data_IF_828353463788
#
_entry.id   IF_828353463788
#
_cell.length_a   1.000
_cell.length_b   1.000
_cell.length_c   1.000
_cell.angle_alpha   90.00
_cell.angle_beta   90.00
_cell.angle_gamma   90.00
#
_symmetry.space_group_name_H-M   'P 1'
#
loop_
_entity.id
_entity.type
_entity.pdbx_description
1 polymer ?
#
# COMPACT_ATOMS: atom_id res chain seq x y z
N UNK A 1 -9.42 51.44 -10.51
CA UNK A 1 -9.47 50.02 -9.52
C UNK A 1 -10.01 48.74 -9.98
N UNK A 2 -11.06 48.87 -11.14
CA UNK A 2 -11.51 47.93 -11.41
C UNK A 2 -10.47 47.02 -12.45
N UNK A 3 -10.03 47.38 -12.90
CA UNK A 3 -8.97 47.17 -13.86
C UNK A 3 -7.87 46.03 -14.07
N UNK A 4 -7.04 46.55 -12.73
CA UNK A 4 -6.37 46.00 -11.74
C UNK A 4 -6.44 44.84 -11.24
N UNK A 5 -7.96 44.85 -10.88
CA UNK A 5 -8.59 43.51 -10.16
C UNK A 5 -8.78 42.44 -11.78
N UNK A 6 -9.52 42.86 -12.56
CA UNK A 6 -9.41 41.79 -13.40
C UNK A 6 -8.21 41.27 -13.91
N UNK A 7 -7.37 42.07 -14.22
CA UNK A 7 -5.65 41.81 -14.47
C UNK A 7 -5.32 40.65 -13.63
N UNK A 8 -5.62 41.20 -12.25
CA UNK A 8 -5.22 39.86 -11.13
C UNK A 8 -5.82 38.65 -11.45
N UNK A 9 -7.12 38.82 -11.01
CA UNK A 9 -7.95 37.47 -11.97
C UNK A 9 -7.51 36.84 -12.86
N UNK A 10 -7.41 37.16 -13.98
CA UNK A 10 -6.59 37.01 -15.27
C UNK A 10 -5.53 36.20 -15.14
N UNK A 11 -4.71 37.34 -14.10
CA UNK A 11 -3.09 36.56 -14.15
C UNK A 11 -3.16 35.08 -12.68
N UNK A 12 -4.26 35.08 -12.23
CA UNK A 12 -4.18 34.53 -10.97
C UNK A 12 -4.71 33.18 -11.99
N UNK A 13 -5.80 32.93 -12.97
CA UNK A 13 -6.45 32.22 -13.83
C UNK A 13 -5.30 31.71 -14.83
N UNK A 14 -4.19 32.29 -15.13
CA UNK A 14 -3.28 32.36 -15.79
C UNK A 14 -2.45 31.37 -15.24
N UNK A 15 -1.32 31.59 -14.27
CA UNK A 15 -0.94 31.05 -13.52
C UNK A 15 -1.48 29.66 -12.40
N UNK A 16 -2.84 30.07 -12.07
CA UNK A 16 -2.42 29.38 -10.86
C UNK A 16 -4.24 28.76 -11.41
N UNK A 17 -4.81 28.81 -12.16
CA UNK A 17 -5.53 27.81 -12.90
C UNK A 17 -4.87 26.30 -12.79
N UNK A 18 -5.94 25.48 -12.30
CA UNK A 18 -5.60 23.88 -12.55
C UNK A 18 -6.40 23.23 -13.65
N UNK A 19 -5.62 22.89 -14.65
CA UNK A 19 -6.61 22.07 -15.65
C UNK A 19 -6.38 20.77 -15.09
N UNK A 20 -7.28 19.92 -15.11
CA UNK A 20 -7.48 18.29 -14.81
C UNK A 20 -5.91 17.50 -15.91
N UNK A 21 -5.29 16.98 -15.39
CA UNK A 21 -4.45 15.89 -16.04
C UNK A 21 -4.96 14.70 -16.86
N UNK A 22 -5.19 14.53 -17.73
CA UNK A 22 -6.09 13.44 -18.21
C UNK A 22 -4.84 12.10 -17.78
N UNK A 23 -5.66 11.05 -17.45
CA UNK A 23 -4.26 10.09 -16.67
C UNK A 23 -3.84 9.40 -17.75
N UNK A 24 -4.14 9.38 -18.90
CA UNK A 24 -3.28 8.94 -20.26
C UNK A 24 -2.04 10.03 -20.33
N UNK A 25 -1.75 11.33 -20.14
CA UNK A 25 -1.14 11.75 -19.90
C UNK A 25 -0.09 11.73 -19.16
N UNK A 26 -0.27 11.56 -17.74
CA UNK A 26 0.08 11.27 -16.73
C UNK A 26 1.31 10.21 -16.90
N UNK A 27 0.12 8.96 -17.53
CA UNK A 27 0.63 7.39 -17.49
C UNK A 27 2.23 7.84 -18.23
N UNK A 28 2.31 8.72 -19.80
CA UNK A 28 3.01 8.95 -20.52
C UNK A 28 4.09 9.67 -19.57
N UNK A 29 4.21 10.54 -19.06
CA UNK A 29 5.08 11.43 -18.27
C UNK A 29 5.61 10.43 -17.37
N UNK A 30 5.12 9.55 -16.49
CA UNK A 30 5.58 9.43 -15.38
C UNK A 30 6.36 7.67 -15.61
N UNK A 31 5.64 6.95 -16.73
CA UNK A 31 6.83 6.04 -16.89
C UNK A 31 7.90 6.85 -18.41
N UNK A 32 7.66 7.62 -18.95
CA UNK A 32 8.78 8.20 -19.34
C UNK A 32 10.01 8.88 -17.96
N UNK A 33 9.66 9.19 -17.20
CA UNK A 33 10.39 9.90 -16.05
C UNK A 33 11.05 8.66 -15.18
N UNK A 34 10.51 7.60 -15.04
CA UNK A 34 10.96 6.27 -14.30
C UNK A 34 11.53 5.73 -15.28
N UNK A 35 11.48 5.97 -16.32
CA UNK A 35 12.60 5.21 -17.20
C UNK A 35 13.68 6.27 -17.19
N UNK A 36 13.77 7.41 -17.41
CA UNK A 36 15.10 8.11 -17.51
C UNK A 36 15.56 8.25 -16.40
N UNK A 37 14.82 8.36 -14.94
CA UNK A 37 15.71 8.33 -13.62
C UNK A 37 15.95 7.06 -13.09
N UNK A 38 15.36 5.70 -13.32
CA UNK A 38 15.84 4.43 -12.78
C UNK A 38 16.11 3.65 -13.70
N UNK A 39 15.70 3.98 -14.90
CA UNK A 39 16.28 2.51 -15.63
C UNK A 39 18.01 2.58 -16.62
N UNK A 40 18.65 1.41 -16.03
CA UNK A 40 20.04 1.10 -15.97
C UNK A 40 20.47 1.46 -17.60
N UNK A 41 20.59 1.88 -18.35
CA UNK A 41 20.81 1.86 -20.21
C UNK A 41 21.73 1.17 -20.44
N UNK A 42 22.99 1.03 -19.79
CA UNK A 42 24.16 -0.04 -19.63
C UNK A 42 24.20 -1.62 -19.49
N UNK A 43 22.84 -1.55 -18.41
CA UNK A 43 22.83 -3.06 -18.51
C UNK A 43 20.84 -3.38 -18.48
N UNK A 44 20.42 -3.45 -19.75
CA UNK A 44 19.19 -3.78 -20.33
C UNK A 44 18.53 -4.68 -19.48
N UNK A 45 18.97 -5.70 -19.62
CA UNK A 45 18.56 -6.89 -18.80
C UNK A 45 18.36 -7.13 -16.77
N UNK A 46 18.36 -5.72 -16.42
CA UNK A 46 18.93 -5.41 -15.07
C UNK A 46 17.34 -6.10 -14.25
N UNK A 47 17.51 -7.13 -12.93
CA UNK A 47 16.11 -6.57 -12.62
C UNK A 47 15.52 -5.26 -11.92
N UNK A 48 16.53 -4.52 -11.52
CA UNK A 48 16.16 -3.04 -11.98
C UNK A 48 15.00 -2.66 -12.87
N UNK A 49 15.27 -2.74 -13.74
CA UNK A 49 14.94 -2.28 -15.34
C UNK A 49 12.98 -3.13 -15.77
N UNK A 50 13.11 -4.72 -14.82
CA UNK A 50 12.07 -5.15 -15.05
C UNK A 50 11.44 -4.55 -13.91
N UNK A 51 11.74 -4.35 -12.63
CA UNK A 51 10.64 -4.17 -11.98
C UNK A 51 10.41 -2.79 -12.54
N UNK A 52 11.33 -1.67 -12.65
CA UNK A 52 10.72 -0.30 -12.74
C UNK A 52 9.47 -0.75 -14.27
N UNK A 53 9.53 -1.68 -15.08
CA UNK A 53 8.68 -1.68 -16.49
C UNK A 53 7.24 -2.29 -16.03
N UNK A 54 7.67 -3.26 -14.85
CA UNK A 54 6.49 -4.09 -14.53
C UNK A 54 5.47 -2.66 -13.26
N UNK A 55 6.68 -2.12 -12.50
CA UNK A 55 5.62 -1.24 -11.84
C UNK A 55 4.40 -0.27 -12.78
N UNK A 56 4.98 0.42 -13.94
CA UNK A 56 4.56 1.14 -15.24
C UNK A 56 3.51 0.66 -15.42
N UNK A 57 3.74 -0.79 -15.62
CA UNK A 57 2.27 -1.51 -16.49
C UNK A 57 1.14 -1.97 -15.66
N UNK A 58 1.24 -1.25 -14.04
CA UNK A 58 -0.01 -1.46 -13.03
C UNK A 58 -1.10 -0.08 -13.69
N UNK A 59 -0.66 0.74 -14.02
CA UNK A 59 -0.87 2.42 -14.57
C UNK A 59 -1.90 2.01 -15.90
N UNK A 60 -1.61 1.44 -16.72
CA UNK A 60 -2.26 1.08 -18.12
C UNK A 60 -3.48 0.47 -17.22
N UNK A 61 -3.27 -0.61 -16.70
CA UNK A 61 -4.10 -1.53 -15.93
C UNK A 61 -5.36 -0.79 -15.05
N UNK A 62 -4.96 -0.10 -14.04
CA UNK A 62 -6.16 0.96 -13.36
C UNK A 62 -7.24 1.84 -14.51
N UNK A 63 -5.86 2.10 -15.74
CA UNK A 63 -6.73 3.25 -16.39
C UNK A 63 -7.85 2.30 -17.67
N UNK A 64 -7.50 1.07 -17.56
CA UNK A 64 -8.52 0.07 -18.35
C UNK A 64 -10.07 0.28 -17.52
N UNK A 65 -10.03 -0.23 -15.96
CA UNK A 65 -11.00 -0.11 -14.88
C UNK A 65 -11.38 1.31 -15.36
N UNK A 66 -10.69 2.37 -15.26
CA UNK A 66 -11.23 3.90 -14.98
C UNK A 66 -11.59 4.27 -16.43
N UNK A 67 -11.43 3.53 -17.22
CA UNK A 67 -11.93 4.44 -18.60
C UNK A 67 -13.59 3.09 -19.24
N UNK A 68 -13.15 2.11 -19.08
CA UNK A 68 -14.55 1.27 -18.90
C UNK A 68 -15.30 1.72 -18.22
N UNK A 69 -15.12 2.24 -16.51
CA UNK A 69 -16.42 2.24 -15.42
C UNK A 69 -16.80 3.83 -15.74
N UNK A 70 -16.00 4.90 -15.88
CA UNK A 70 -16.17 5.76 -16.81
C UNK A 70 -17.04 5.92 -17.49
N UNK A 71 -17.14 5.34 -19.05
CA UNK A 71 -18.02 5.49 -20.01
C UNK A 71 -18.66 3.92 -20.62
N UNK A 72 -18.88 3.21 -19.36
CA UNK A 72 -19.68 2.30 -19.20
C UNK A 72 -19.38 1.35 -20.02
N UNK A 73 -18.70 0.53 -20.28
CA UNK A 73 -18.07 -0.16 -21.06
C UNK A 73 -17.64 -1.92 -20.10
N UNK A 74 -18.36 -2.25 -20.24
CA UNK A 74 -18.17 -3.24 -19.25
C UNK A 74 -17.21 -4.89 -19.74
N UNK A 75 -17.08 -4.48 -20.83
CA UNK A 75 -15.90 -5.66 -21.20
C UNK A 75 -14.49 -4.92 -21.01
N UNK A 76 -14.36 -3.46 -21.22
CA UNK A 76 -13.41 -3.22 -21.09
C UNK A 76 -12.82 -3.07 -19.59
N UNK A 77 -13.62 -2.74 -18.39
CA UNK A 77 -13.25 -2.74 -17.06
C UNK A 77 -13.16 -4.63 -16.61
N UNK A 78 -13.65 -5.74 -17.49
CA UNK A 78 -12.65 -7.29 -17.20
C UNK A 78 -11.88 -7.13 -17.74
N UNK A 79 -11.52 -6.39 -18.57
CA UNK A 79 -10.20 -6.86 -19.04
C UNK A 79 -9.05 -5.88 -18.53
N UNK A 80 -9.44 -4.86 -17.29
CA UNK A 80 -8.48 -4.12 -16.59
C UNK A 80 -8.59 -5.31 -15.40
N UNK A 81 -9.52 -5.77 -14.95
CA UNK A 81 -9.67 -6.31 -13.76
C UNK A 81 -9.10 -7.64 -13.79
N UNK A 82 -8.64 -8.22 -15.22
CA UNK A 82 -7.68 -9.31 -15.85
C UNK A 82 -6.73 -9.43 -16.00
N UNK A 83 -6.33 -7.85 -16.14
CA UNK A 83 -4.47 -7.58 -16.56
C UNK A 83 -4.38 -7.38 -15.15
N UNK A 84 -4.79 -6.36 -14.48
CA UNK A 84 -4.36 -6.04 -12.85
C UNK A 84 -4.22 -7.46 -11.88
N UNK A 85 -5.02 -8.33 -12.44
CA UNK A 85 -4.57 -10.24 -11.79
C UNK A 85 -3.81 -10.74 -12.02
N UNK A 86 -3.28 -10.91 -13.34
CA UNK A 86 -1.99 -11.45 -14.12
C UNK A 86 -1.25 -10.39 -14.15
N UNK A 87 -0.61 -9.25 -13.42
CA UNK A 87 0.02 -8.02 -13.00
C UNK A 87 0.39 -8.52 -11.77
N UNK A 88 -0.42 -8.35 -11.04
CA UNK A 88 -0.33 -9.14 -9.61
C UNK A 88 0.73 -10.46 -9.71
N UNK A 89 -0.05 -11.34 -10.50
CA UNK A 89 0.32 -12.81 -10.42
C UNK A 89 2.08 -12.48 -10.62
N UNK A 90 2.52 -12.12 -11.88
CA UNK A 90 3.83 -11.49 -12.49
C UNK A 90 4.95 -11.05 -11.05
N UNK A 91 4.05 -9.94 -10.40
CA UNK A 91 4.69 -9.47 -9.15
C UNK A 91 4.90 -10.44 -8.09
N UNK A 92 3.90 -10.56 -7.91
CA UNK A 92 4.26 -11.76 -6.54
C UNK A 92 4.89 -12.88 -7.18
N UNK A 93 5.42 -13.62 -8.17
CA UNK A 93 6.07 -14.53 -8.45
C UNK A 93 7.42 -13.48 -8.48
N UNK A 94 7.66 -12.62 -8.82
CA UNK A 94 8.82 -11.82 -8.90
C UNK A 94 9.49 -11.84 -7.49
N UNK A 95 8.33 -11.32 -6.17
CA UNK A 95 8.83 -11.18 -5.03
C UNK A 95 9.45 -12.70 -4.75
N UNK A 96 8.87 -13.46 -5.03
CA UNK A 96 9.36 -14.76 -4.51
C UNK A 96 10.95 -15.08 -5.02
N UNK A 97 10.90 -14.93 -6.38
CA UNK A 97 12.55 -14.93 -6.71
C UNK A 97 13.26 -14.00 -6.21
N UNK A 98 12.91 -13.10 -5.90
CA UNK A 98 13.73 -12.10 -5.00
C UNK A 98 14.10 -12.63 -3.89
N UNK A 99 13.83 -13.93 -3.30
CA UNK A 99 13.76 -14.78 -2.33
C UNK A 99 15.62 -15.68 -2.65
N UNK A 100 15.53 -15.50 -3.87
CA UNK A 100 16.36 -17.04 -4.57
C UNK A 100 17.85 -16.05 -4.54
N UNK A 101 18.12 -14.66 -4.98
CA UNK A 101 19.06 -13.83 -5.57
C UNK A 101 20.09 -13.99 -4.42
N UNK A 102 21.07 -14.53 -4.42
CA UNK A 102 22.09 -14.13 -3.96
C UNK A 102 23.15 -12.94 -3.74
N UNK A 103 23.76 -12.62 -4.62
CA UNK A 103 23.62 -11.45 -5.10
C UNK A 103 23.08 -10.74 -5.77
N UNK A 104 22.81 -9.17 -5.52
CA UNK A 104 22.23 -8.05 -6.08
C UNK A 104 22.96 -6.85 -6.32
N UNK A 105 23.43 -6.77 -7.33
CA UNK A 105 24.30 -5.62 -7.96
C UNK A 105 23.35 -4.15 -7.26
N UNK A 106 24.33 -3.35 -6.64
CA UNK A 106 23.27 -1.84 -6.01
C UNK A 106 23.50 -0.98 -7.22
N UNK A 107 22.34 -0.69 -7.87
CA UNK A 107 21.78 0.18 -9.05
C UNK A 107 21.44 1.18 -8.60
N UNK A 108 21.69 2.76 -8.27
CA UNK A 108 21.74 3.97 -7.75
C UNK A 108 20.67 4.19 -8.87
N UNK A 109 20.04 5.09 -8.24
CA UNK A 109 19.27 6.09 -9.53
C UNK A 109 20.44 6.71 -10.40
N UNK A 110 19.39 7.41 -11.70
CA UNK A 110 20.53 7.93 -12.45
C UNK A 110 20.61 9.89 -11.93
N UNK A 111 19.79 9.98 -11.33
CA UNK A 111 19.91 11.40 -10.97
C UNK A 111 20.89 11.27 -9.25
N UNK A 112 21.05 12.82 -8.94
CA UNK A 112 21.74 13.36 -8.20
C UNK A 112 20.58 13.19 -7.12
N UNK A 113 21.55 12.84 -5.34
CA UNK A 113 21.06 12.94 -4.69
C UNK A 113 20.38 14.53 -3.89
N UNK A 114 20.51 15.64 -4.37
CA UNK A 114 20.26 16.79 -4.44
C UNK A 114 18.75 17.30 -6.00
N UNK A 115 18.89 16.19 -7.13
CA UNK A 115 17.89 16.38 -7.42
C UNK A 115 16.93 15.48 -6.90
N UNK A 116 17.18 14.20 -6.56
CA UNK A 116 16.24 13.35 -6.07
C UNK A 116 15.40 13.83 -4.62
N UNK A 117 16.04 14.69 -4.03
CA UNK A 117 15.69 15.41 -2.88
C UNK A 117 14.60 16.38 -3.50
N UNK A 118 14.87 17.01 -4.82
CA UNK A 118 14.14 17.83 -5.03
C UNK A 118 12.25 17.27 -5.48
N UNK A 119 12.58 16.39 -6.78
CA UNK A 119 12.11 15.57 -7.18
C UNK A 119 11.13 14.88 -5.89
N UNK A 120 11.11 14.70 -4.50
CA UNK A 120 10.25 13.79 -3.08
C UNK A 120 9.72 15.14 -3.05
N UNK A 121 10.60 16.20 -2.69
CA UNK A 121 9.71 17.60 -2.06
C UNK A 121 9.20 17.60 -3.22
N UNK A 122 8.94 18.05 -4.37
CA UNK A 122 7.70 18.11 -5.54
C UNK A 122 6.73 17.68 -6.16
N UNK A 123 7.37 16.25 -6.36
CA UNK A 123 6.10 14.83 -5.79
C UNK A 123 5.49 15.23 -4.52
N UNK A 124 5.73 15.04 -3.29
CA UNK A 124 5.19 15.29 -2.01
C UNK A 124 4.02 16.25 -1.80
N UNK A 125 4.77 17.66 -2.86
CA UNK A 125 3.57 19.11 -2.67
C UNK A 125 2.55 18.87 -4.01
N UNK A 126 3.02 18.33 -4.93
CA UNK A 126 1.85 17.85 -5.80
C UNK A 126 0.37 16.63 -5.29
N UNK A 127 1.14 15.84 -4.51
CA UNK A 127 -0.05 15.07 -4.20
C UNK A 127 -0.39 15.67 -2.63
N UNK A 128 -0.07 16.29 -2.22
CA UNK A 128 -1.16 17.16 -1.18
C UNK A 128 -1.69 18.07 -1.60
N UNK A 129 -1.09 18.96 -2.65
CA UNK A 129 -2.40 19.52 -3.74
C UNK A 129 -3.31 19.00 -3.91
N UNK A 130 -2.93 17.33 -4.66
CA UNK A 130 -4.25 17.05 -5.37
C UNK A 130 -5.09 16.34 -4.49
N UNK A 131 -5.21 16.14 -2.93
CA UNK A 131 -6.06 16.22 -2.07
C UNK A 131 -6.67 17.13 -1.55
N UNK A 132 -5.80 18.30 -1.53
CA UNK A 132 -6.45 19.60 -0.75
C UNK A 132 -7.04 20.02 -1.45
N UNK A 133 -6.75 20.58 -2.91
CA UNK A 133 -7.63 21.38 -3.85
C UNK A 133 -8.86 19.93 -4.30
N UNK A 134 -9.01 18.47 -4.25
CA UNK A 134 -10.02 17.50 -4.64
C UNK A 134 -11.66 17.78 -3.22
N UNK A 135 -10.45 17.92 -1.70
CA UNK A 135 -11.18 18.60 -0.92
C UNK A 135 -12.09 19.70 -0.82
N UNK A 136 -11.25 20.92 -1.52
CA UNK A 136 -12.12 22.31 -1.18
C UNK A 136 -12.62 22.49 -2.79
N UNK A 137 -12.44 21.47 -3.94
CA UNK A 137 -13.40 21.90 -5.09
C UNK A 137 -14.26 20.63 -5.02
N UNK A 138 -14.79 20.17 -4.09
CA UNK A 138 -15.85 18.84 -4.31
C UNK A 138 -16.50 19.64 -3.69
N UNK A 139 -18.04 19.34 -4.38
CA UNK A 139 -19.37 19.06 -3.51
C UNK A 139 -20.17 18.12 -4.16
N UNK A 140 -19.20 17.00 -3.93
CA UNK A 140 -19.73 15.57 -4.04
C UNK A 140 -19.94 15.04 -3.14
N UNK A 141 -21.55 14.69 -3.27
CA UNK A 141 -22.05 14.07 -1.86
C UNK A 141 -21.41 12.57 -1.78
N UNK A 142 -20.13 12.10 -0.37
CA UNK A 142 -19.90 10.64 -0.75
C UNK A 142 -21.22 9.38 -0.34
N UNK A 143 -21.47 8.88 -1.13
CA UNK A 143 -22.30 7.53 -0.77
C UNK A 143 -22.05 6.78 0.22
N UNK A 144 -22.31 6.49 0.92
CA UNK A 144 -22.42 5.25 2.13
C UNK A 144 -22.94 3.96 1.14
N UNK A 145 -21.97 3.23 0.66
CA UNK A 145 -22.44 1.87 0.04
C UNK A 145 -22.82 1.21 1.31
N UNK A 146 -23.84 1.01 1.61
CA UNK A 146 -24.99 0.12 2.27
C UNK A 146 -24.93 -1.21 2.19
N UNK A 147 -24.70 -1.87 0.96
CA UNK A 147 -24.18 -3.08 0.33
C UNK A 147 -23.25 -3.66 1.28
N UNK A 148 -22.00 -3.32 1.91
CA UNK A 148 -21.12 -3.84 2.11
C UNK A 148 -20.91 -4.46 3.59
N UNK A 149 -22.13 -4.27 4.67
CA UNK A 149 -22.16 -4.27 5.83
C UNK A 149 -21.50 -5.77 6.90
N UNK A 150 -20.92 -6.60 5.60
CA UNK A 150 -20.42 -8.57 6.10
C UNK A 150 -19.03 -8.50 5.69
N UNK A 151 -18.33 -7.40 5.16
CA UNK A 151 -16.67 -7.98 5.32
C UNK A 151 -15.88 -7.25 6.28
N UNK A 152 -14.88 -7.94 6.16
CA UNK A 152 -13.73 -8.20 7.12
C UNK A 152 -12.81 -6.57 7.16
N UNK A 153 -12.73 -6.27 8.34
CA UNK A 153 -12.02 -4.76 8.28
C UNK A 153 -12.20 -4.05 9.73
N UNK A 154 -12.02 -3.18 10.11
CA UNK A 154 -11.77 -2.33 11.34
C UNK A 154 -12.25 -1.24 10.89
N UNK A 155 -13.97 -1.25 11.51
CA UNK A 155 -14.64 0.07 11.20
C UNK A 155 -14.54 1.47 11.81
N UNK A 156 -13.30 1.83 12.18
CA UNK A 156 -12.73 3.23 12.68
C UNK A 156 -12.43 3.46 11.23
N UNK A 157 -11.24 2.85 10.36
CA UNK A 157 -11.22 3.42 9.56
C UNK A 157 -11.75 3.18 7.99
N UNK A 158 -13.00 1.98 8.27
CA UNK A 158 -14.14 2.32 7.58
C UNK A 158 -15.01 3.41 7.50
N UNK A 159 -15.10 4.08 8.72
CA UNK A 159 -16.24 5.30 8.86
C UNK A 159 -15.44 6.26 8.64
N UNK A 160 -13.91 6.30 8.30
CA UNK A 160 -13.43 7.41 7.64
C UNK A 160 -13.94 7.92 6.22
N UNK A 161 -14.46 9.27 5.95
CA UNK A 161 -15.15 9.24 4.29
C UNK A 161 -13.91 9.63 3.67
N UNK A 162 -13.53 9.02 2.06
CA UNK A 162 -12.58 9.10 1.35
C UNK A 162 -12.32 10.17 0.99
N UNK A 163 -11.29 10.96 0.81
CA UNK A 163 -10.90 12.61 0.36
C UNK A 163 -11.14 12.20 -1.46
N UNK A 164 -11.89 13.43 -1.94
CA UNK A 164 -11.78 13.62 -3.70
C UNK A 164 -10.26 13.78 -3.67
N UNK A 165 -9.72 13.65 -4.90
CA UNK A 165 -8.44 14.27 -5.70
C UNK A 165 -8.98 15.36 -6.47
N UNK A 166 -8.06 16.39 -7.24
CA UNK A 166 -7.99 17.07 -7.79
C UNK A 166 -7.87 16.88 -9.66
N UNK A 167 -6.25 16.31 -9.32
CA UNK A 167 -5.44 16.55 -10.98
C UNK A 167 -6.23 14.95 -11.62
N UNK A 168 -6.21 13.81 -10.85
CA UNK A 168 -6.54 12.49 -11.41
C UNK A 168 -8.35 12.37 -11.74
N UNK A 169 -8.37 11.56 -12.37
CA UNK A 169 -10.24 11.23 -12.50
C UNK A 169 -9.92 9.64 -11.92
N UNK A 170 -10.92 9.58 -10.25
CA UNK A 170 -11.00 8.56 -10.04
C UNK A 170 -11.86 8.18 -10.10
N UNK A 171 -11.97 6.76 -11.28
CA UNK A 171 -13.15 6.19 -11.63
C UNK A 171 -13.60 4.93 -10.43
N UNK A 172 -12.58 4.99 -9.53
CA UNK A 172 -13.68 4.35 -8.33
C UNK A 172 -14.25 5.20 -7.81
N UNK A 173 -15.82 4.69 -7.44
CA UNK A 173 -16.90 5.34 -6.62
C UNK A 173 -15.88 5.59 -5.23
N UNK A 174 -16.48 6.87 -4.58
CA UNK A 174 -15.53 7.58 -3.52
C UNK A 174 -16.73 6.79 -2.57
N UNK A 175 -17.12 5.17 -2.71
CA UNK A 175 -17.92 4.75 -1.64
C UNK A 175 -17.48 4.39 -0.35
N UNK A 176 -17.86 5.27 0.85
CA UNK A 176 -17.77 5.01 1.94
C UNK A 176 -17.65 3.44 2.18
N UNK A 177 -17.59 2.79 2.50
CA UNK A 177 -17.82 0.90 2.63
C UNK A 177 -18.48 1.35 4.10
N UNK A 178 -19.79 0.85 3.86
CA UNK A 178 -20.85 1.06 4.94
C UNK A 178 -20.70 -0.42 5.85
N UNK A 179 -20.80 -0.57 7.23
CA UNK A 179 -20.96 -0.96 8.00
C UNK A 179 -22.34 0.11 9.45
N UNK A 180 -22.25 -0.75 10.82
CA UNK A 180 -23.47 0.04 11.37
C UNK A 180 -22.13 0.92 11.62
N UNK A 181 -22.34 2.54 11.71
CA UNK A 181 -20.75 3.56 12.28
C UNK A 181 -20.68 3.14 13.32
N UNK A 182 -19.69 3.33 14.37
CA UNK A 182 -19.56 3.61 15.43
C UNK A 182 -20.13 4.85 16.42
N UNK A 183 -20.08 4.69 17.87
CA UNK A 183 -20.39 6.00 18.38
C UNK A 183 -18.76 7.10 18.50
N UNK A 184 -18.94 7.82 18.01
CA UNK A 184 -17.78 8.69 18.17
C UNK A 184 -17.83 9.69 19.04
N UNK A 185 -16.83 10.72 19.76
CA UNK A 185 -17.27 11.72 20.94
C UNK A 185 -16.92 12.78 19.78
N UNK A 186 -16.46 12.71 18.47
CA UNK A 186 -16.28 13.59 17.37
C UNK A 186 -16.48 13.20 15.93
N UNK A 187 -16.83 14.39 15.00
CA UNK A 187 -16.94 14.12 13.59
C UNK A 187 -16.37 13.17 13.05
N UNK A 188 -16.62 12.25 12.28
CA UNK A 188 -15.35 11.68 11.34
C UNK A 188 -15.57 12.58 10.09
N UNK A 189 -15.27 13.72 9.75
CA UNK A 189 -14.95 14.30 8.52
C UNK A 189 -13.93 14.20 7.66
N UNK A 190 -14.60 14.65 6.59
CA UNK A 190 -13.47 14.32 5.03
C UNK A 190 -12.01 15.28 5.35
N UNK A 191 -12.32 16.21 6.87
CA UNK A 191 -11.04 17.38 6.94
C UNK A 191 -10.15 16.13 7.81
N UNK A 192 -10.51 15.90 8.94
CA UNK A 192 -10.12 14.88 9.56
C UNK A 192 -9.36 13.45 8.53
N UNK A 193 -9.74 12.99 7.95
CA UNK A 193 -8.99 12.27 6.53
C UNK A 193 -8.31 12.93 5.92
N UNK A 194 -8.52 14.13 5.30
CA UNK A 194 -7.11 15.04 4.81
C UNK A 194 -6.64 14.61 5.40
N UNK A 195 -6.31 15.13 6.76
CA UNK A 195 -5.16 15.70 7.65
C UNK A 195 -4.33 13.95 7.72
N UNK A 196 -5.36 12.87 7.95
CA UNK A 196 -4.57 11.16 8.07
C UNK A 196 -4.42 11.03 6.68
N UNK A 197 -4.45 11.39 6.03
CA UNK A 197 -4.26 10.30 4.07
C UNK A 197 -2.73 11.49 4.14
N UNK A 198 -2.64 12.89 4.55
CA UNK A 198 -1.37 13.55 4.24
C UNK A 198 -0.47 13.32 5.00
N UNK A 199 -0.91 13.32 6.52
CA UNK A 199 0.75 11.98 7.31
C UNK A 199 0.68 10.74 7.09
N UNK A 200 -0.28 10.01 6.47
CA UNK A 200 0.20 8.85 6.24
C UNK A 200 1.09 8.60 5.02
N UNK A 201 0.88 9.39 4.17
CA UNK A 201 1.62 9.33 2.65
C UNK A 201 3.11 10.02 3.35
N UNK A 202 3.22 10.67 4.29
CA UNK A 202 4.17 11.42 4.94
C UNK A 202 5.25 10.48 5.26
N UNK A 203 4.61 9.77 6.11
CA UNK A 203 4.86 8.70 7.24
C UNK A 203 5.58 7.25 6.25
N UNK A 204 4.89 7.45 5.00
CA UNK A 204 5.82 5.99 4.15
C UNK A 204 7.00 7.00 3.15
N UNK A 205 6.78 7.85 2.78
CA UNK A 205 7.74 8.79 2.22
C UNK A 205 9.17 8.71 3.38
N UNK A 206 9.10 9.21 4.43
CA UNK A 206 10.20 9.44 5.60
C UNK A 206 10.30 7.68 5.34
N UNK A 207 9.98 7.11 5.84
CA UNK A 207 10.12 5.74 6.46
C UNK A 207 10.46 4.81 4.66
N UNK A 208 10.12 5.17 3.96
CA UNK A 208 11.29 4.43 2.64
C UNK A 208 12.54 5.76 2.99
N UNK A 209 12.86 6.72 2.87
CA UNK A 209 13.75 7.32 3.02
C UNK A 209 14.80 6.65 3.93
N UNK A 210 14.34 6.68 5.35
CA UNK A 210 15.02 5.95 6.29
C UNK A 210 15.61 4.75 6.12
N UNK A 211 14.38 3.91 5.94
CA UNK A 211 14.91 2.31 5.25
C UNK A 211 16.30 2.58 4.65
N UNK A 212 16.33 2.88 3.37
CA UNK A 212 17.58 3.76 2.45
C UNK A 212 18.70 3.91 3.42
N UNK A 213 18.54 5.24 3.88
CA UNK A 213 19.85 5.91 4.80
C UNK A 213 20.15 4.51 5.95
N UNK A 214 19.50 3.92 6.57
CA UNK A 214 19.59 3.29 8.01
C UNK A 214 20.11 1.96 7.29
N UNK A 215 19.35 1.00 6.66
CA UNK A 215 19.31 -0.33 6.27
C UNK A 215 20.23 -0.52 5.13
N UNK A 216 19.77 0.14 4.13
CA UNK A 216 20.79 0.53 2.64
C UNK A 216 21.76 0.97 2.82
N UNK A 217 22.25 1.55 3.77
CA UNK A 217 23.75 2.07 3.68
C UNK A 217 23.63 3.08 2.16
N UNK A 218 22.54 3.88 2.30
CA UNK A 218 22.81 4.67 1.20
C UNK A 218 21.39 5.67 0.70
N UNK A 219 21.21 7.38 1.39
CA UNK A 219 20.13 7.51 0.95
C UNK A 219 19.98 7.79 -0.45
N UNK A 220 20.50 7.45 -1.62
CA UNK A 220 20.28 7.93 -2.99
C UNK A 220 19.26 6.74 -3.05
N UNK A 221 19.01 5.70 -2.46
CA UNK A 221 18.39 4.48 -2.35
C UNK A 221 16.70 4.74 -1.77
N UNK A 222 17.39 5.17 -0.83
CA UNK A 222 15.88 5.74 0.07
C UNK A 222 14.88 6.74 -0.82
N UNK A 223 15.65 7.89 -1.00
CA UNK A 223 15.48 8.59 -2.38
C UNK A 223 14.29 8.57 -3.18
N UNK A 224 15.11 7.98 -4.19
CA UNK A 224 14.56 6.76 -5.70
C UNK A 224 13.57 5.85 -4.81
N UNK A 225 13.21 5.31 -3.69
CA UNK A 225 12.58 5.01 -3.60
C UNK A 225 10.98 5.71 -2.89
N UNK A 226 11.46 6.71 -2.41
CA UNK A 226 9.99 8.12 -2.38
C UNK A 226 9.82 8.59 -3.44
N UNK A 227 10.29 8.97 -4.60
CA UNK A 227 10.40 9.49 -5.98
C UNK A 227 9.52 7.96 -6.84
N UNK A 228 9.67 6.67 -6.53
CA UNK A 228 8.88 6.21 -7.66
C UNK A 228 7.46 5.83 -6.40
N UNK A 229 7.64 5.66 -5.00
CA UNK A 229 6.38 5.42 -4.80
C UNK A 229 5.55 6.66 -5.00
N UNK A 230 5.85 7.84 -5.17
CA UNK A 230 5.16 9.12 -5.34
C UNK A 230 4.76 9.51 -7.06
N UNK A 231 5.51 8.80 -7.51
CA UNK A 231 5.66 8.97 -9.23
C UNK A 231 4.48 8.01 -9.63
N UNK A 232 4.18 6.80 -8.93
CA UNK A 232 3.60 5.90 -9.82
C UNK A 232 2.02 6.38 -9.40
N UNK A 233 1.66 6.18 -10.49
CA UNK A 233 -0.31 6.62 -10.82
C UNK A 233 -0.94 6.23 -9.60
N UNK A 234 -0.66 5.18 -9.03
CA UNK A 234 -1.76 4.66 -8.07
C UNK A 234 -1.92 5.18 -6.72
N UNK A 235 -0.46 6.01 -6.51
CA UNK A 235 -0.49 6.87 -5.14
C UNK A 235 -1.39 8.35 -5.34
N UNK A 236 -1.40 8.44 -6.87
CA UNK A 236 -2.24 9.74 -6.68
C UNK A 236 -3.83 9.80 -7.09
N UNK A 237 -4.13 8.58 -7.74
CA UNK A 237 -5.36 8.54 -8.31
C UNK A 237 -6.32 7.67 -6.71
N UNK A 238 -5.55 6.94 -5.79
CA UNK A 238 -6.09 6.27 -4.31
C UNK A 238 -5.03 7.30 -3.13
N UNK A 239 -5.08 8.55 -3.86
CA UNK A 239 -3.98 9.58 -2.68
C UNK A 239 -5.16 9.86 -1.57
N UNK A 240 -6.52 10.13 -1.78
CA UNK A 240 -7.49 10.47 -0.75
C UNK A 240 -7.61 9.31 0.42
N UNK A 241 -7.29 8.01 -0.46
CA UNK A 241 -7.92 6.90 0.80
C UNK A 241 -6.90 6.41 1.87
N UNK A 242 -7.44 6.92 3.22
CA UNK A 242 -6.76 6.32 4.14
C UNK A 242 -6.47 4.97 4.41
N UNK A 243 -7.55 4.31 4.19
CA UNK A 243 -7.38 3.06 4.11
C UNK A 243 -6.15 2.08 3.06
N UNK A 244 -6.10 2.93 2.22
CA UNK A 244 -5.13 2.08 0.80
C UNK A 244 -3.61 2.39 1.33
N UNK A 245 -3.53 3.28 2.32
CA UNK A 245 -1.96 3.90 2.74
C UNK A 245 -1.04 3.55 4.07
N UNK A 246 -2.06 3.73 5.03
CA UNK A 246 -1.67 3.30 6.28
C UNK A 246 -1.25 2.38 7.17
N UNK A 247 -1.69 1.20 5.99
CA UNK A 247 -1.21 -0.55 6.55
C UNK A 247 -0.19 -0.62 6.04
N UNK A 248 0.65 0.05 4.81
CA UNK A 248 1.56 -0.13 3.82
C UNK A 248 2.78 1.32 4.89
N UNK A 249 1.76 1.94 5.57
CA UNK A 249 3.10 3.11 5.85
C UNK A 249 3.42 2.57 7.22
N UNK A 250 2.41 1.67 8.39
CA UNK A 250 2.93 0.65 9.31
C UNK A 250 3.80 -0.33 8.95
N UNK A 251 3.27 -0.79 7.59
CA UNK A 251 4.75 -2.07 7.65
C UNK A 251 5.83 -1.73 7.47
N UNK A 252 5.86 -0.46 6.89
CA UNK A 252 7.51 0.22 6.52
C UNK A 252 8.12 0.44 8.08
N UNK A 253 7.38 0.88 8.57
CA UNK A 253 7.87 1.62 10.37
C UNK A 253 8.48 0.07 11.10
N UNK A 254 7.48 -1.13 10.57
CA UNK A 254 8.03 -2.29 10.83
C UNK A 254 9.09 -2.35 10.87
N UNK A 255 9.38 -2.41 9.33
CA UNK A 255 10.89 -2.50 8.73
C UNK A 255 11.92 -2.30 9.32
N UNK A 256 11.32 -1.11 9.15
CA UNK A 256 12.46 0.09 9.91
C UNK A 256 12.94 0.09 11.32
N UNK A 257 12.44 -0.58 11.66
CA UNK A 257 12.67 -0.73 13.54
C UNK A 257 12.90 -2.40 13.75
N UNK A 258 12.86 -3.22 12.41
CA UNK A 258 13.35 -4.76 12.68
C UNK A 258 14.32 -4.93 13.75
N UNK A 259 15.19 -4.39 13.86
CA UNK A 259 16.12 -4.18 14.54
C UNK A 259 15.86 -4.23 16.13
N UNK A 260 14.57 -3.47 16.22
CA UNK A 260 13.70 -3.28 17.99
C UNK A 260 12.67 -4.29 17.75
N UNK A 261 12.83 -5.41 18.30
CA UNK A 261 11.64 -6.52 18.21
C UNK A 261 10.60 -6.05 18.75
N UNK A 262 10.37 -5.38 19.67
CA UNK A 262 8.92 -4.82 20.26
C UNK A 262 8.39 -3.74 19.52
N UNK A 263 9.19 -2.53 19.00
CA UNK A 263 8.32 -1.43 18.27
C UNK A 263 7.97 -2.07 17.07
N UNK A 264 8.68 -3.57 16.12
CA UNK A 264 8.53 -3.85 14.78
C UNK A 264 7.16 -4.39 14.76
N UNK A 265 7.14 -5.49 16.50
CA UNK A 265 5.66 -5.98 16.05
C UNK A 265 4.65 -5.22 16.46
N UNK A 266 4.80 -3.90 17.64
CA UNK A 266 3.55 -3.15 17.68
C UNK A 266 3.03 -2.21 16.45
N UNK A 267 4.47 -1.99 15.17
CA UNK A 267 3.91 -1.05 14.10
C UNK A 267 3.10 -2.17 13.17
N UNK A 268 3.65 -3.60 13.42
CA UNK A 268 2.96 -4.73 12.57
C UNK A 268 1.68 -5.19 13.11
N UNK A 269 1.28 -4.87 14.03
CA UNK A 269 -0.12 -5.07 14.64
C UNK A 269 -1.27 -4.38 14.16
N UNK A 270 -0.40 -2.62 14.44
CA UNK A 270 -0.97 -1.69 14.19
C UNK A 270 -1.86 -1.61 12.67
N UNK A 271 -1.21 -2.68 11.67
CA UNK A 271 -1.36 -2.94 10.33
C UNK A 271 -2.91 -3.74 10.50
N UNK A 272 -2.95 -4.25 11.14
CA UNK A 272 -3.81 -5.22 11.54
C UNK A 272 -5.34 -4.53 11.41
N UNK A 273 -5.70 -3.18 10.91
CA UNK A 273 -6.72 -2.37 10.74
C UNK A 273 -6.96 -3.11 9.27
N UNK A 274 -6.47 -4.05 8.09
CA UNK A 274 -6.90 -4.29 7.21
C UNK A 274 -7.12 -6.38 7.31
N UNK A 275 -6.83 -6.66 8.45
CA UNK A 275 -6.84 -8.05 8.74
C UNK A 275 -5.91 -9.19 8.05
N UNK A 276 -5.31 -8.47 6.73
CA UNK A 276 -4.36 -9.32 6.07
C UNK A 276 -3.02 -9.70 6.76
N UNK A 277 -2.73 -8.73 7.42
CA UNK A 277 -0.90 -8.54 7.58
C UNK A 277 -1.18 -9.36 9.14
N UNK A 278 -2.31 -10.05 9.53
CA UNK A 278 -2.44 -11.19 10.69
C UNK A 278 -1.43 -12.24 10.24
N UNK A 279 -1.92 -12.92 8.99
CA UNK A 279 -1.04 -13.90 8.38
C UNK A 279 0.43 -13.82 7.95
N UNK A 280 1.21 -12.37 8.52
CA UNK A 280 2.43 -12.42 8.42
C UNK A 280 3.35 -12.37 9.78
N UNK A 281 2.14 -12.79 10.56
CA UNK A 281 2.83 -13.82 11.83
C UNK A 281 3.88 -14.80 11.94
N UNK A 282 3.44 -15.70 11.02
CA UNK A 282 4.51 -16.97 11.17
C UNK A 282 5.95 -16.30 10.16
N UNK A 283 5.84 -15.30 9.17
CA UNK A 283 6.84 -15.14 8.79
C UNK A 283 7.74 -14.22 9.75
N UNK A 284 7.52 -13.30 10.20
CA UNK A 284 7.97 -12.13 11.66
C UNK A 284 8.38 -13.45 12.66
N UNK A 285 7.60 -14.11 13.41
CA UNK A 285 8.03 -15.14 14.09
C UNK A 285 9.23 -15.64 13.75
N UNK A 286 9.05 -16.83 13.03
CA UNK A 286 10.11 -17.00 12.32
C UNK A 286 11.51 -16.23 12.44
N UNK A 287 11.77 -15.23 11.84
CA UNK A 287 12.23 -14.17 11.74
C UNK A 287 13.26 -14.10 12.96
N UNK A 288 12.39 -13.70 13.70
CA UNK A 288 12.59 -13.58 14.82
C UNK A 288 13.12 -14.68 16.25
N UNK A 289 13.14 -16.32 15.70
CA UNK A 289 13.06 -17.79 16.09
C UNK A 289 13.93 -17.31 17.42
N UNK A 290 15.30 -17.05 16.73
CA UNK A 290 16.41 -16.78 17.39
C UNK A 290 16.43 -16.28 18.50
N UNK A 291 16.16 -15.03 18.47
CA UNK A 291 16.11 -14.08 19.17
C UNK A 291 15.07 -12.59 19.20
N UNK A 292 14.49 -12.09 20.30
CA UNK A 292 13.55 -11.33 19.90
C UNK A 292 12.14 -11.75 20.25
N UNK A 293 12.05 -13.15 19.61
CA UNK A 293 10.47 -13.53 19.93
C UNK A 293 9.49 -13.30 20.75
N UNK A 294 9.89 -12.72 22.11
CA UNK A 294 9.14 -12.66 23.29
C UNK A 294 8.79 -10.95 23.17
N UNK A 295 10.17 -9.88 22.85
CA UNK A 295 9.68 -8.83 22.89
C UNK A 295 8.50 -8.70 21.75
N UNK A 296 9.49 -9.38 20.48
CA UNK A 296 8.27 -9.11 19.33
C UNK A 296 6.78 -9.48 19.22
N UNK A 297 6.61 -10.56 20.23
CA UNK A 297 5.38 -10.81 20.86
C UNK A 297 4.63 -9.97 21.35
N UNK A 298 5.18 -9.35 22.49
CA UNK A 298 4.75 -8.24 23.33
C UNK A 298 3.93 -6.87 22.66
N UNK A 299 4.99 -6.75 21.35
CA UNK A 299 4.62 -5.25 20.67
C UNK A 299 3.71 -5.70 19.84
N UNK A 300 3.77 -7.13 19.43
CA UNK A 300 2.08 -7.33 18.41
C UNK A 300 1.04 -6.99 19.26
N UNK A 301 1.00 -7.76 20.76
CA UNK A 301 -0.06 -7.41 21.40
C UNK A 301 -0.55 -6.26 21.87
N UNK A 302 0.41 -4.96 22.33
CA UNK A 302 0.48 -3.49 22.51
C UNK A 302 -0.15 -3.12 21.79
N UNK A 303 0.16 -3.05 20.22
CA UNK A 303 -0.40 -2.46 19.03
C UNK A 303 -1.78 -3.19 18.69
N UNK A 304 -1.80 -4.39 18.82
CA UNK A 304 -3.28 -4.89 18.56
C UNK A 304 -4.26 -4.50 19.57
N UNK A 305 -3.70 -4.38 21.04
CA UNK A 305 -4.84 -4.18 21.99
C UNK A 305 -4.94 -2.74 21.99
N UNK A 306 -4.27 -1.68 21.50
CA UNK A 306 -4.66 -0.32 20.84
C UNK A 306 -5.95 -0.21 20.10
N UNK A 307 -5.78 -1.36 18.87
CA UNK A 307 -6.48 -1.34 17.78
C UNK A 307 -8.22 -2.29 18.58
N UNK A 308 -7.95 -3.15 19.23
CA UNK A 308 -8.91 -3.44 20.34
C UNK A 308 -9.97 -2.31 21.17
N UNK A 309 -8.62 -1.46 21.50
CA UNK A 309 -9.58 -0.44 22.43
C UNK A 309 -10.24 0.58 21.98
N UNK A 310 -9.70 0.69 20.80
CA UNK A 310 -10.58 1.46 19.66
C UNK A 310 -11.67 1.05 19.16
N UNK A 311 -12.24 -0.07 18.91
CA UNK A 311 -13.09 -0.68 18.91
C UNK A 311 -14.10 -1.07 19.97
N UNK A 312 -13.41 -0.97 21.50
CA UNK A 312 -14.51 -1.18 22.72
C UNK A 312 -14.76 0.20 22.73
N UNK A 313 -13.71 1.36 22.71
CA UNK A 313 -14.42 3.24 22.89
C UNK A 313 -14.74 3.54 21.64
N UNK A 314 -15.58 2.71 20.84
CA UNK A 314 -16.07 3.15 19.69
C UNK A 314 -17.64 2.14 19.56
N UNK A 315 -17.63 1.15 20.38
CA UNK A 315 -19.01 0.34 20.27
C UNK A 315 -20.34 0.85 20.75
N UNK A 316 -21.55 0.40 20.54
CA UNK A 316 -22.79 0.65 20.78
C UNK A 316 -23.19 -0.20 21.60
N UNK A 317 -22.68 -1.28 21.62
CA UNK A 317 -22.79 -2.28 22.98
C UNK A 317 -21.75 -3.17 22.90
N UNK A 318 -22.15 -4.58 23.92
CA UNK A 318 -21.42 -5.60 23.60
C UNK A 318 -21.52 -6.60 22.95
N UNK A 319 -22.16 -6.30 22.29
CA UNK A 319 -22.68 -7.13 21.05
C UNK A 319 -21.72 -7.12 19.57
N UNK A 320 -22.19 -5.54 19.55
CA UNK A 320 -21.53 -4.75 17.95
C UNK A 320 -19.90 -5.27 18.50
N UNK A 321 -19.16 -4.72 19.78
CA UNK A 321 -18.40 -5.07 20.06
C UNK A 321 -17.31 -6.24 19.51
N UNK A 322 -18.50 -7.69 20.10
CA UNK A 322 -17.88 -8.87 19.19
C UNK A 322 -18.31 -9.27 18.16
N UNK A 323 -19.21 -8.62 17.88
CA UNK A 323 -19.28 -8.64 15.80
C UNK A 323 -18.43 -7.61 15.51
N UNK A 324 -17.60 -6.63 15.50
CA UNK A 324 -16.52 -5.70 15.18
C UNK A 324 -15.05 -6.84 15.46
N UNK A 325 -15.05 -7.04 16.80
CA UNK A 325 -14.28 -8.07 17.08
C UNK A 325 -13.65 -9.14 16.12
N UNK A 326 -15.12 -10.03 15.90
CA UNK A 326 -14.86 -10.75 14.29
C UNK A 326 -14.57 -10.52 13.03
N UNK A 327 -15.27 -9.21 12.55
CA UNK A 327 -14.77 -8.63 11.73
C UNK A 327 -13.55 -8.13 11.50
N UNK A 328 -12.96 -7.50 12.23
CA UNK A 328 -11.29 -7.39 12.17
C UNK A 328 -10.52 -8.39 12.26
N UNK A 329 -10.96 -9.59 12.64
CA UNK A 329 -10.20 -10.73 12.38
C UNK A 329 -10.62 -11.60 11.13
N UNK A 330 -11.02 -11.14 10.25
CA UNK A 330 -11.62 -12.30 9.12
C UNK A 330 -12.50 -13.66 9.79
N UNK A 331 -12.76 -13.71 10.74
CA UNK A 331 -13.47 -14.56 11.54
C UNK A 331 -14.68 -15.33 10.82
N UNK A 332 -15.28 -14.06 10.33
CA UNK A 332 -16.44 -13.97 9.38
C UNK A 332 -16.50 -15.41 8.15
N UNK A 333 -17.11 -16.03 7.82
CA UNK A 333 -16.97 -17.26 5.95
C UNK A 333 -16.93 -15.80 5.07
N UNK A 334 -16.00 -16.00 4.08
CA UNK A 334 -15.95 -15.66 2.95
C UNK A 334 -17.06 -15.18 2.79
N UNK A 335 -17.08 -13.73 2.48
CA UNK A 335 -18.60 -13.44 1.48
C UNK A 335 -19.01 -14.10 0.42
N UNK A 336 -19.89 -14.99 0.13
CA UNK A 336 -20.26 -15.73 -1.01
C UNK A 336 -21.19 -15.13 -1.77
N UNK A 337 -21.50 -14.25 -1.35
CA UNK A 337 -23.11 -13.69 -2.16
C UNK A 337 -22.62 -13.02 -3.12
N UNK A 338 -22.68 -13.51 -4.54
CA UNK A 338 -22.28 -12.44 -5.94
C UNK A 338 -22.10 -11.12 -5.86
N UNK A 339 -23.67 -10.65 -5.48
CA UNK A 339 -24.18 -9.38 -5.28
C UNK A 339 -23.38 -8.02 -4.32
N UNK A 340 -22.26 -8.84 -3.43
CA UNK A 340 -21.90 -7.98 -3.06
C UNK A 340 -20.14 -7.81 -3.35
N UNK A 341 -19.82 -8.63 -4.35
CA UNK A 341 -18.52 -9.26 -5.07
C UNK A 341 -18.13 -7.82 -5.74
N UNK A 342 -16.67 -7.20 -5.84
CA UNK A 342 -16.67 -6.37 -6.67
C UNK A 342 -15.27 -6.78 -7.51
N UNK A 343 -14.82 -6.15 -8.41
CA UNK A 343 -14.01 -6.12 -9.55
C UNK A 343 -13.94 -7.88 -10.22
N UNK A 344 -13.00 -8.69 -10.19
CA UNK A 344 -13.12 -9.86 -11.34
C UNK A 344 -13.98 -10.46 -10.56
N UNK A 345 -14.23 -10.92 -9.19
CA UNK A 345 -14.81 -11.96 -8.64
C UNK A 345 -16.42 -11.17 -9.04
N UNK A 346 -17.23 -10.02 -8.98
CA UNK A 346 -18.10 -9.59 -10.15
C UNK A 346 -19.02 -9.77 -11.32
N UNK A 347 -18.01 -10.68 -11.72
CA UNK A 347 -17.77 -10.53 -13.93
C UNK A 347 -17.95 -11.89 -13.49
N UNK A 348 -18.89 -12.80 -13.17
CA UNK A 348 -19.45 -14.11 -12.97
C UNK A 348 -18.93 -15.51 -13.01
N UNK A 349 -17.39 -15.12 -12.24
CA UNK A 349 -16.87 -16.05 -11.72
C UNK A 349 -17.78 -16.85 -10.07
N UNK A 350 -17.46 -17.94 -10.01
CA UNK A 350 -18.60 -18.52 -9.09
C UNK A 350 -17.72 -18.57 -7.95
N UNK A 351 -18.15 -17.66 -6.70
CA UNK A 351 -17.07 -17.24 -5.47
C UNK A 351 -16.46 -18.21 -4.97
N UNK A 352 -17.38 -19.78 -5.27
CA UNK A 352 -16.23 -20.76 -4.51
C UNK A 352 -14.91 -21.43 -4.92
N UNK A 353 -14.85 -20.71 -6.51
CA UNK A 353 -13.46 -20.34 -7.00
C UNK A 353 -12.31 -19.78 -5.96
N UNK A 354 -12.59 -18.23 -4.99
CA UNK A 354 -12.03 -18.01 -3.96
C UNK A 354 -11.10 -19.40 -3.09
N UNK A 355 -12.20 -20.16 -2.79
CA UNK A 355 -11.96 -21.05 -1.70
C UNK A 355 -10.05 -21.46 -1.97
N UNK A 356 -9.99 -21.98 -3.19
CA UNK A 356 -8.83 -22.48 -3.10
C UNK A 356 -7.21 -21.55 -3.35
N UNK A 357 -7.88 -20.49 -3.55
CA UNK A 357 -6.96 -19.29 -3.47
C UNK A 357 -6.67 -18.91 -2.03
N UNK A 358 -7.77 -18.67 -1.45
CA UNK A 358 -7.82 -18.39 0.09
C UNK A 358 -6.99 -19.94 0.78
N UNK A 359 -6.98 -20.88 0.39
CA UNK A 359 -6.43 -21.89 0.92
C UNK A 359 -4.97 -22.32 0.67
N UNK A 360 -4.64 -21.66 -0.82
CA UNK A 360 -2.97 -21.25 -1.35
C UNK A 360 -2.64 -20.19 -0.43
N UNK A 361 -3.06 -19.41 -0.08
CA UNK A 361 -2.68 -17.60 0.72
C UNK A 361 -2.01 -18.09 2.39
N UNK A 362 -3.20 -19.17 3.02
CA UNK A 362 -2.67 -19.46 3.91
C UNK A 362 -1.56 -20.37 4.21
N UNK A 363 -1.76 -21.35 3.35
CA UNK A 363 -0.55 -22.53 3.31
C UNK A 363 0.38 -21.64 3.24
N UNK A 364 0.41 -20.42 2.06
CA UNK A 364 1.59 -19.72 1.85
C UNK A 364 2.08 -18.68 3.12
N UNK A 365 1.47 -18.21 3.48
CA UNK A 365 1.48 -17.70 5.22
C UNK A 365 2.49 -18.57 6.40
N UNK A 366 1.67 -20.44 6.34
CA UNK A 366 2.18 -21.59 6.99
C UNK A 366 4.05 -21.46 6.64
N UNK A 367 3.59 -21.60 5.51
CA UNK A 367 4.86 -22.44 4.53
C UNK A 367 6.12 -21.09 4.66
N UNK A 368 5.50 -19.76 5.32
CA UNK A 368 6.80 -18.46 5.68
C UNK A 368 7.43 -18.84 7.60
N UNK A 369 6.95 -19.57 7.84
CA UNK A 369 7.57 -20.31 9.45
C UNK A 369 8.50 -21.07 9.20
N UNK A 370 8.84 -21.66 8.11
CA UNK A 370 9.87 -22.46 7.55
C UNK A 370 10.77 -21.74 6.51
N UNK A 371 10.14 -21.39 5.44
CA UNK A 371 10.63 -21.02 4.21
C UNK A 371 11.07 -19.20 4.56
N UNK A 372 12.02 -18.67 4.01
CA UNK A 372 13.37 -19.00 3.22
C UNK A 372 13.77 -19.47 4.68
N UNK A 373 14.83 -19.98 4.67
CA UNK A 373 15.58 -20.92 5.52
C UNK A 373 15.87 -19.88 6.56
N UNK A 374 16.79 -19.44 6.00
CA UNK A 374 17.43 -18.18 5.81
C UNK A 374 16.97 -17.09 6.02
N UNK A 375 16.66 -16.48 7.35
CA UNK A 375 15.75 -14.93 7.21
C UNK A 375 16.29 -13.87 7.08
N UNK A 376 16.57 -12.98 6.32
CA UNK A 376 17.35 -11.97 6.64
C UNK A 376 15.93 -10.48 6.33
N UNK A 377 16.39 -9.15 6.13
CA UNK A 377 15.51 -7.85 6.03
C UNK A 377 15.08 -8.06 4.46
N UNK A 378 15.90 -8.36 3.82
CA UNK A 378 15.66 -8.42 2.31
C UNK A 378 14.71 -9.33 2.23
N UNK A 379 14.42 -11.00 2.15
CA UNK A 379 13.52 -11.92 2.25
C UNK A 379 12.12 -11.35 3.45
N UNK A 380 12.64 -10.77 4.31
CA UNK A 380 11.44 -10.51 5.28
C UNK A 380 10.57 -9.21 4.46
N UNK A 381 10.76 -8.29 3.73
CA UNK A 381 10.56 -7.00 3.04
C UNK A 381 9.84 -8.09 1.93
N UNK A 382 10.62 -9.05 0.94
CA UNK A 382 9.96 -9.56 -0.39
C UNK A 382 8.56 -10.66 0.11
N UNK A 383 8.97 -11.31 1.15
CA UNK A 383 7.85 -12.31 1.75
C UNK A 383 6.90 -11.78 2.53
N UNK A 384 6.96 -10.29 2.83
CA UNK A 384 5.59 -9.45 3.57
C UNK A 384 5.15 -8.86 1.88
N UNK A 385 5.97 -8.16 1.13
CA UNK A 385 5.35 -8.05 -0.68
C UNK A 385 4.64 -8.75 -1.16
N UNK A 386 5.08 -10.49 -1.18
CA UNK A 386 4.27 -11.31 -1.62
C UNK A 386 3.40 -11.66 -0.69
N UNK A 387 3.14 -11.50 0.23
CA UNK A 387 1.65 -11.80 1.26
C UNK A 387 0.80 -10.88 0.57
N UNK A 388 1.07 -10.13 1.35
CA UNK A 388 -0.19 -8.60 0.45
C UNK A 388 -0.15 -8.24 -0.79
N UNK A 389 0.43 -8.55 -1.90
CA UNK A 389 0.24 -8.71 -3.19
C UNK A 389 -0.96 -9.92 -3.47
N UNK A 390 -0.74 -10.99 -2.52
CA UNK A 390 -1.98 -12.23 -2.97
C UNK A 390 -3.00 -12.19 -2.11
N UNK A 391 -3.25 -11.16 -1.60
CA UNK A 391 -4.81 -10.64 -0.82
C UNK A 391 -5.43 -10.71 -2.27
N UNK A 392 -4.79 -9.90 -2.93
CA UNK A 392 -5.71 -8.95 -4.31
C UNK A 392 -6.17 -10.26 -5.12
N UNK A 393 -5.70 -11.57 -5.06
CA UNK A 393 -6.39 -12.92 -5.55
C UNK A 393 -7.21 -13.21 -5.26
N UNK A 394 -8.08 -13.03 -3.59
CA UNK A 394 -8.89 -13.08 -3.15
C UNK A 394 -9.81 -12.39 -1.93
N UNK A 395 -9.62 -11.21 -2.48
CA UNK A 395 -10.61 -10.12 -1.49
C UNK A 395 -11.17 -10.09 -2.68
N UNK A 396 -12.32 -9.80 -1.94
CA UNK A 396 -13.73 -9.60 -2.55
C UNK A 396 -14.64 -8.51 -3.07
N UNK A 397 -13.78 -7.67 -2.01
CA UNK A 397 -14.01 -6.03 -2.03
C UNK A 397 -12.75 -5.14 -3.06
N UNK A 398 -13.36 -4.44 -4.18
CA UNK A 398 -12.05 -3.59 -4.85
C UNK A 398 -11.63 -4.48 -5.41
N UNK A 399 -11.88 -5.49 -6.00
CA UNK A 399 -11.49 -5.91 -7.51
C UNK A 399 -9.74 -6.24 -7.70
N UNK A 400 -9.28 -6.28 -6.41
CA UNK A 400 -7.43 -6.10 -6.41
C UNK A 400 -7.00 -4.70 -6.75
N UNK A 401 -7.47 -3.81 -6.53
CA UNK A 401 -7.29 -2.40 -6.67
C UNK A 401 -6.14 -1.83 -5.65
N UNK A 402 -6.55 -2.83 -4.53
CA UNK A 402 -5.45 -2.51 -3.28
C UNK A 402 -3.88 -2.34 -3.26
N UNK A 403 -2.88 -1.57 -4.30
CA UNK A 403 -2.16 -1.66 -4.46
C UNK A 403 -1.02 -0.89 -3.32
N UNK A 404 -1.63 0.01 -2.67
CA UNK A 404 -0.94 0.51 -1.70
C UNK A 404 -0.49 -0.23 -0.49
N UNK A 405 -1.21 -0.93 0.13
CA UNK A 405 -0.53 -2.23 0.94
C UNK A 405 0.78 -2.77 0.80
N UNK A 406 0.72 -3.22 -0.34
CA UNK A 406 2.45 -3.82 -0.71
C UNK A 406 3.32 -2.99 -1.39
N UNK A 407 2.68 -1.30 -1.91
CA UNK A 407 3.62 -0.98 -3.01
C UNK A 407 5.02 -0.34 -2.19
N UNK A 408 5.19 0.33 -0.99
CA UNK A 408 5.50 0.90 -0.51
C UNK A 408 6.96 -0.25 -0.36
N UNK A 409 6.52 -1.56 0.43
CA UNK A 409 7.31 -2.71 0.24
C UNK A 409 8.01 -2.87 -1.27
N UNK A 410 7.26 -3.78 -2.06
CA UNK A 410 7.76 -3.98 -3.40
C UNK A 410 8.81 -3.05 -3.90
N UNK A 411 8.89 -1.34 -3.81
CA UNK A 411 9.69 -0.25 -4.37
C UNK A 411 10.97 -0.28 -3.12
N UNK A 412 10.56 -1.15 -1.78
CA UNK A 412 12.15 -0.97 -1.12
C UNK A 412 12.55 -2.19 -1.61
N UNK A 413 12.05 -3.46 -2.00
CA UNK A 413 12.57 -4.22 -2.98
C UNK A 413 13.12 -4.15 -3.79
N UNK A 414 12.70 -3.52 -4.40
CA UNK A 414 13.53 -2.79 -5.81
C UNK A 414 14.78 -2.43 -5.71
N UNK A 415 14.75 -1.36 -4.68
CA UNK A 415 15.97 -0.80 -4.10
C UNK A 415 16.49 -1.40 -2.98
N UNK A 416 16.49 -2.65 -2.85
CA UNK A 416 17.48 -2.97 -1.73
C UNK A 416 18.96 -3.43 -2.31
N UNK A 417 20.29 -3.13 -1.68
CA UNK A 417 21.22 -3.64 -2.60
C UNK A 417 21.12 -5.34 -1.58
N UNK A 418 22.36 -6.08 -1.59
CA UNK A 418 22.69 -6.94 -1.03
C UNK A 418 22.33 -6.84 0.65
N UNK A 419 21.31 -7.66 1.45
CA UNK A 419 21.23 -7.75 2.56
C UNK A 419 21.55 -8.88 3.34
N UNK A 420 22.37 -10.16 2.93
CA UNK A 420 22.31 -11.07 3.45
C UNK A 420 23.00 -11.15 5.09
N UNK A 421 23.58 -10.52 4.50
CA UNK A 421 24.64 -10.07 6.76
C UNK A 421 23.14 -9.42 7.50
N UNK A 422 22.40 -9.02 7.45
CA UNK A 422 21.22 -8.29 8.11
C UNK A 422 20.13 -9.11 8.49
N UNK A 423 20.61 -10.08 9.70
CA UNK A 423 19.39 -11.36 9.95
C UNK A 423 19.54 -11.15 11.50
N UNK A 424 18.78 -11.43 12.25
CA UNK A 424 18.43 -11.71 14.01
C UNK A 424 19.29 -12.74 14.33
N UNK A 425 20.42 -12.85 14.47
CA UNK A 425 21.70 -14.19 15.16
C UNK A 425 21.47 -14.12 16.79
N UNK A 426 21.63 -14.75 17.22
CA UNK A 426 22.43 -14.41 18.56
C UNK A 426 23.88 -14.63 18.93
N UNK A 427 24.55 -13.91 19.58
CA UNK A 427 25.63 -13.60 19.93
C UNK A 427 26.66 -14.88 19.43
N UNK A 428 26.30 -15.93 19.88
CA UNK A 428 26.58 -17.28 19.97
C UNK A 428 27.23 -17.84 18.71
N UNK A 429 26.03 -17.03 17.62
CA UNK A 429 26.58 -18.42 16.36
C UNK A 429 27.00 -16.99 15.64
N UNK A 430 27.77 -15.79 16.07
CA UNK A 430 29.06 -15.24 15.62
C UNK A 430 30.39 -15.64 15.36
N UNK A 431 30.91 -16.34 16.96
CA UNK A 431 31.81 -16.88 17.22
C UNK A 431 31.99 -18.13 16.65
N UNK A 432 31.20 -18.96 15.83
CA UNK A 432 31.85 -20.22 15.53
C UNK A 432 31.96 -20.32 13.73
N UNK A 433 31.33 -18.54 13.42
CA UNK A 433 31.87 -18.36 11.79
C UNK A 433 33.19 -18.10 11.66
N UNK A 434 33.97 -17.53 12.82
CA UNK A 434 34.94 -16.70 12.73
C UNK A 434 36.62 -17.19 13.42
N UNK A 435 36.30 -18.52 13.55
CA UNK A 435 38.11 -19.28 13.15
C UNK A 435 37.87 -20.04 12.64
#
# INVERSE_FOLDING_TARGET
MFENQQLYEQLNELFFSYEHVESTTWLYLTTLLSIAVFFKFGRFFSMRNLDVLLLSLFSPCFMLVSFGITNGFEEIVRLGYVTLWVMGGIFMLRMFYDCTMVRRPLLEPNLSAGGLSFLVFALFVLLVSNVSLGYIESDAEILRDLSSPQMPGYRILEDLPPVPVAFWETPFELNQQSGKSGVYSFEMSQALSLGLVIAAHFFVVVGLILVGSVHFENVRMGLGAAVIYLLIPYTGEMGGHVDHVLPGAFLVWALLFYRKPMIAGFFLSLSFCIYYPLFLLPLWLSFYWQRGKTKFGLGVLLGWGLLVLGLFLTKSDFVDFVAQMKRMHGFLMPQMNPKFLQGLWSYGWAPVYRIPLITAFIMMSITFSMWPAQKNLGSLTSCTAALLLATRFWNGEGGGLFLGWSLPLIVLVMFRPNLEDRVMLSRDAVSSYGD
#
